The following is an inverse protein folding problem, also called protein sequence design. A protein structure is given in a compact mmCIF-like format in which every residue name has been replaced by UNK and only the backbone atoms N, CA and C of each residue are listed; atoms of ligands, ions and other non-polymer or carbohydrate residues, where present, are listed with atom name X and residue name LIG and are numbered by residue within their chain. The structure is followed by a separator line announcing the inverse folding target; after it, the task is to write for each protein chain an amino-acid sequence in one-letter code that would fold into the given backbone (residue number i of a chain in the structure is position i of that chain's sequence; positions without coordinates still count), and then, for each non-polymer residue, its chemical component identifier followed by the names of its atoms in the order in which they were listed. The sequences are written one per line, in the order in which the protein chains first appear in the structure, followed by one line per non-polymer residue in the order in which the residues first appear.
data_IF_193653029151
#
_entry.id   IF_193653029151
#
_cell.length_a   1.000
_cell.length_b   1.000
_cell.length_c   1.000
_cell.angle_alpha   90.00
_cell.angle_beta   90.00
_cell.angle_gamma   90.00
#
_symmetry.space_group_name_H-M   'P 1'
#
loop_
_entity.id
_entity.type
_entity.pdbx_description
1 polymer ?
#
# COMPACT_ATOMS: atom_id res chain seq x y z
N UNK A 1 -0.71 -5.32 -82.58
CA UNK A 1 -2.37 -4.83 -81.64
C UNK A 1 -2.99 -5.70 -80.73
N UNK A 2 -2.66 -5.89 -79.31
CA UNK A 2 -3.95 -6.15 -78.86
C UNK A 2 -4.85 -6.85 -78.72
N UNK A 3 -4.99 -7.98 -78.28
CA UNK A 3 -5.73 -7.62 -76.94
C UNK A 3 -5.56 -8.67 -75.67
N UNK A 4 -5.54 -8.35 -74.23
CA UNK A 4 -5.27 -9.38 -72.91
C UNK A 4 -6.55 -10.10 -72.57
N UNK A 5 -6.44 -11.55 -72.47
CA UNK A 5 -7.06 -11.69 -70.80
C UNK A 5 -6.30 -12.72 -70.56
N UNK A 6 -5.60 -12.21 -69.57
CA UNK A 6 -5.69 -12.55 -67.89
C UNK A 6 -6.61 -13.83 -67.60
N UNK A 7 -5.54 -14.74 -67.54
CA UNK A 7 -6.02 -16.09 -66.03
C UNK A 7 -4.51 -16.81 -65.84
N UNK A 8 -4.29 -16.53 -64.68
CA UNK A 8 -3.01 -16.56 -63.87
C UNK A 8 -3.08 -18.23 -63.28
N UNK A 9 -2.30 -18.93 -63.98
CA UNK A 9 -1.89 -20.25 -62.66
C UNK A 9 -0.69 -19.91 -62.39
N UNK A 10 -0.99 -19.47 -60.93
CA UNK A 10 0.60 -19.14 -60.62
C UNK A 10 -0.03 -20.50 -59.30
N UNK A 11 1.48 -21.16 -59.84
CA UNK A 11 1.61 -22.51 -58.69
C UNK A 11 1.42 -21.75 -57.25
N UNK A 12 0.52 -22.05 -56.47
CA UNK A 12 0.12 -21.80 -55.31
C UNK A 12 1.13 -23.09 -54.44
N UNK A 13 1.94 -21.88 -54.25
CA UNK A 13 2.84 -22.64 -52.92
C UNK A 13 1.84 -21.96 -51.76
N UNK A 14 1.16 -22.44 -51.41
CA UNK A 14 0.49 -22.24 -50.06
C UNK A 14 1.35 -22.44 -49.34
N UNK A 15 2.30 -22.36 -48.47
CA UNK A 15 2.97 -22.18 -47.64
C UNK A 15 2.07 -22.85 -46.48
N UNK A 16 1.70 -23.78 -46.22
CA UNK A 16 1.31 -24.46 -44.44
C UNK A 16 2.69 -23.72 -44.23
N UNK A 17 2.38 -22.18 -43.12
CA UNK A 17 2.62 -21.66 -41.96
C UNK A 17 1.39 -22.23 -41.32
N UNK A 18 1.03 -23.55 -41.20
CA UNK A 18 0.44 -24.40 -40.23
C UNK A 18 1.73 -23.99 -39.34
N UNK A 19 2.21 -23.01 -37.92
CA UNK A 19 2.69 -23.28 -37.18
C UNK A 19 1.91 -24.36 -35.77
N UNK A 20 1.89 -25.54 -36.16
CA UNK A 20 1.24 -26.46 -34.97
C UNK A 20 1.74 -26.13 -33.93
N UNK A 21 0.94 -25.25 -33.08
CA UNK A 21 0.89 -25.23 -31.65
C UNK A 21 0.88 -26.55 -30.78
N UNK A 22 1.49 -27.43 -31.35
CA UNK A 22 1.52 -29.06 -31.02
C UNK A 22 1.52 -28.61 -29.00
N UNK A 23 0.91 -29.13 -28.45
CA UNK A 23 0.98 -28.60 -26.68
C UNK A 23 1.59 -30.29 -26.75
N UNK A 24 2.85 -30.31 -26.49
CA UNK A 24 3.48 -31.80 -26.30
C UNK A 24 3.53 -31.43 -24.68
N UNK A 25 2.96 -32.77 -24.16
CA UNK A 25 3.02 -33.57 -22.55
C UNK A 25 4.55 -33.94 -22.29
N UNK A 26 5.39 -33.22 -21.60
CA UNK A 26 6.27 -34.08 -21.05
C UNK A 26 6.64 -34.22 -19.34
N UNK A 27 6.32 -35.34 -18.88
CA UNK A 27 6.56 -35.58 -17.85
C UNK A 27 7.75 -35.83 -16.86
N UNK A 28 8.13 -34.94 -15.74
CA UNK A 28 9.85 -34.16 -15.62
C UNK A 28 9.69 -35.14 -14.72
N UNK A 29 8.74 -36.20 -13.65
CA UNK A 29 9.10 -37.40 -13.23
C UNK A 29 9.86 -38.57 -13.42
N UNK A 30 9.67 -38.17 -14.68
CA UNK A 30 10.95 -39.83 -15.09
C UNK A 30 12.33 -39.18 -15.54
N UNK A 31 12.62 -38.25 -15.37
CA UNK A 31 14.34 -37.91 -15.91
C UNK A 31 14.94 -37.34 -14.68
N UNK A 32 15.85 -38.22 -14.75
CA UNK A 32 17.35 -37.46 -13.64
C UNK A 32 18.02 -37.51 -14.73
N UNK A 33 18.39 -36.01 -14.99
CA UNK A 33 19.61 -35.47 -16.12
C UNK A 33 19.29 -34.04 -17.00
N UNK A 34 20.32 -33.78 -17.55
CA UNK A 34 20.46 -32.39 -18.60
C UNK A 34 19.75 -32.63 -19.47
N UNK A 35 18.39 -32.34 -20.02
CA UNK A 35 17.88 -32.22 -21.39
C UNK A 35 17.27 -31.01 -21.67
N UNK A 36 17.63 -30.61 -23.04
CA UNK A 36 17.45 -29.50 -23.47
C UNK A 36 16.40 -29.47 -24.75
N UNK A 37 15.29 -29.45 -24.30
CA UNK A 37 14.03 -29.65 -25.26
C UNK A 37 13.90 -28.32 -25.31
N UNK A 38 13.07 -27.62 -26.67
CA UNK A 38 12.72 -26.53 -26.68
C UNK A 38 13.64 -25.30 -26.54
N UNK A 39 14.86 -25.65 -26.06
CA UNK A 39 16.14 -24.49 -25.77
C UNK A 39 15.90 -23.79 -24.08
N UNK A 40 14.98 -25.01 -23.81
CA UNK A 40 14.81 -25.12 -22.22
C UNK A 40 15.82 -26.01 -21.66
N UNK A 41 16.57 -25.85 -20.91
CA UNK A 41 17.74 -26.51 -19.87
C UNK A 41 17.09 -26.83 -18.43
N UNK A 42 16.90 -28.13 -17.87
CA UNK A 42 16.34 -28.57 -16.99
C UNK A 42 17.16 -29.47 -15.80
N UNK A 43 17.28 -28.91 -14.68
CA UNK A 43 18.29 -30.20 -13.70
C UNK A 43 17.34 -29.90 -12.53
N UNK A 44 17.23 -30.96 -12.04
CA UNK A 44 16.78 -31.88 -11.22
C UNK A 44 18.07 -31.78 -10.22
N UNK A 45 17.96 -31.66 -8.84
CA UNK A 45 18.86 -32.10 -7.83
C UNK A 45 18.28 -31.76 -6.67
N UNK A 46 18.63 -32.87 -5.44
CA UNK A 46 18.41 -32.34 -4.17
C UNK A 46 16.77 -32.40 -4.00
N UNK A 47 16.03 -32.59 -4.86
CA UNK A 47 14.19 -31.83 -4.76
C UNK A 47 14.46 -30.49 -5.19
N UNK A 48 14.88 -29.72 -5.51
CA UNK A 48 14.78 -28.93 -6.34
C UNK A 48 15.24 -28.92 -7.92
N UNK A 49 13.94 -28.35 -8.97
CA UNK A 49 14.22 -28.30 -10.30
C UNK A 49 14.39 -27.43 -10.58
N UNK A 50 15.19 -26.97 -11.17
CA UNK A 50 16.09 -25.09 -12.14
C UNK A 50 15.63 -25.86 -13.38
N UNK A 51 15.00 -24.28 -13.93
CA UNK A 51 14.76 -24.26 -15.37
C UNK A 51 15.28 -23.10 -16.05
N UNK A 52 16.35 -23.46 -17.09
CA UNK A 52 16.68 -22.35 -17.23
C UNK A 52 16.55 -22.24 -19.17
N UNK A 53 16.26 -20.49 -19.53
CA UNK A 53 16.67 -20.92 -21.35
C UNK A 53 17.46 -20.89 -21.86
N UNK A 54 17.90 -21.86 -22.83
CA UNK A 54 18.55 -21.95 -23.91
C UNK A 54 19.30 -20.44 -24.30
N UNK A 55 20.36 -20.04 -25.07
CA UNK A 55 21.35 -19.14 -25.57
C UNK A 55 20.14 -18.48 -26.56
N UNK A 56 19.13 -19.08 -27.22
CA UNK A 56 18.05 -18.51 -28.51
C UNK A 56 17.04 -17.72 -28.52
N UNK A 57 16.73 -17.96 -26.72
CA UNK A 57 15.26 -17.43 -26.54
C UNK A 57 15.23 -16.20 -25.47
N UNK A 58 14.76 -15.10 -26.05
CA UNK A 58 14.18 -13.76 -25.38
C UNK A 58 13.19 -14.16 -24.58
N UNK A 59 13.77 -15.13 -23.51
CA UNK A 59 12.49 -15.00 -22.61
C UNK A 59 11.99 -16.16 -22.16
N UNK A 60 11.24 -16.27 -21.33
CA UNK A 60 10.05 -17.54 -20.75
C UNK A 60 8.94 -17.98 -20.84
N UNK A 61 8.04 -17.94 -21.57
CA UNK A 61 6.88 -17.92 -21.51
C UNK A 61 6.34 -19.18 -20.53
N UNK A 62 5.66 -19.29 -19.36
CA UNK A 62 5.43 -20.51 -18.36
C UNK A 62 4.03 -21.08 -19.35
N UNK A 63 3.46 -21.10 -20.16
CA UNK A 63 2.44 -21.40 -20.59
C UNK A 63 2.96 -23.14 -21.60
N UNK A 64 3.74 -23.38 -21.58
CA UNK A 64 4.38 -24.65 -21.76
C UNK A 64 5.03 -25.43 -20.72
N UNK A 65 4.54 -24.91 -19.23
CA UNK A 65 5.26 -25.63 -18.31
C UNK A 65 3.33 -26.25 -17.26
N UNK A 66 2.40 -25.75 -17.97
CA UNK A 66 0.99 -26.81 -17.02
C UNK A 66 1.49 -27.78 -16.62
N UNK A 67 2.05 -28.59 -17.01
CA UNK A 67 1.86 -30.24 -16.90
C UNK A 67 2.83 -31.28 -15.40
N UNK A 68 3.87 -30.15 -14.97
CA UNK A 68 4.92 -30.81 -14.72
C UNK A 68 5.39 -30.62 -13.29
N UNK A 69 4.99 -29.63 -12.85
CA UNK A 69 5.63 -29.44 -11.04
C UNK A 69 4.40 -29.80 -10.13
N UNK A 70 5.56 -31.36 -9.99
CA UNK A 70 4.63 -32.27 -8.68
C UNK A 70 5.82 -32.50 -7.89
N UNK A 71 5.62 -31.60 -6.52
CA UNK A 71 6.43 -31.69 -5.15
C UNK A 71 7.63 -31.16 -5.49
N UNK A 72 7.90 -30.33 -4.27
CA UNK A 72 9.59 -29.73 -3.94
C UNK A 72 9.70 -28.29 -4.51
N UNK A 73 10.91 -27.63 -5.04
CA UNK A 73 10.98 -26.82 -4.94
C UNK A 73 11.18 -26.18 -6.31
N UNK A 74 10.96 -25.15 -7.06
CA UNK A 74 11.22 -24.89 -8.37
C UNK A 74 11.85 -23.77 -8.66
N UNK A 75 12.77 -23.86 -9.46
CA UNK A 75 13.44 -22.20 -9.79
C UNK A 75 13.70 -21.91 -11.58
N UNK A 76 12.79 -20.61 -11.99
CA UNK A 76 12.93 -20.38 -12.97
C UNK A 76 13.93 -19.19 -12.90
N UNK A 77 15.21 -19.35 -13.49
CA UNK A 77 16.08 -18.69 -14.32
C UNK A 77 16.54 -17.96 -15.76
N UNK A 78 15.66 -16.77 -15.58
CA UNK A 78 16.26 -16.09 -16.98
C UNK A 78 16.94 -15.13 -17.23
N UNK A 79 17.79 -15.14 -17.84
CA UNK A 79 19.23 -14.28 -17.46
C UNK A 79 19.43 -13.38 -19.26
N UNK A 80 18.50 -13.47 -19.90
CA UNK A 80 18.58 -13.13 -21.37
C UNK A 80 17.51 -12.00 -21.51
N UNK A 81 15.63 -12.52 -20.85
CA UNK A 81 14.86 -11.97 -21.17
C UNK A 81 13.83 -12.10 -19.86
N UNK A 82 12.32 -11.23 -20.33
CA UNK A 82 11.35 -11.42 -19.39
C UNK A 82 10.99 -13.00 -19.13
N UNK A 83 9.98 -13.44 -17.84
CA UNK A 83 9.31 -14.55 -17.89
C UNK A 83 8.09 -14.19 -17.74
N UNK A 84 7.01 -14.77 -18.27
CA UNK A 84 5.77 -14.16 -18.82
C UNK A 84 4.71 -15.04 -18.25
N UNK A 85 4.02 -15.14 -17.26
CA UNK A 85 2.56 -15.96 -17.12
C UNK A 85 1.69 -16.03 -17.97
N UNK A 86 0.99 -16.68 -18.74
CA UNK A 86 -0.32 -16.14 -19.18
C UNK A 86 -1.55 -16.39 -17.97
N UNK A 87 -1.96 -15.34 -18.30
CA UNK A 87 -3.65 -14.83 -17.06
C UNK A 87 -4.07 -16.40 -17.30
N UNK A 88 -4.71 -16.92 -15.77
CA UNK A 88 -5.66 -18.47 -15.59
C UNK A 88 -4.99 -19.36 -16.22
N UNK A 89 -3.37 -19.52 -16.67
CA UNK A 89 -2.55 -20.72 -17.00
C UNK A 89 -1.78 -21.46 -15.97
N UNK A 90 -1.23 -20.77 -15.23
CA UNK A 90 -0.75 -21.30 -14.19
C UNK A 90 -1.75 -21.66 -12.48
N UNK A 91 -1.64 -22.88 -12.69
CA UNK A 91 -2.45 -23.65 -11.76
C UNK A 91 -1.55 -24.88 -11.16
N UNK A 92 -0.41 -24.05 -9.75
CA UNK A 92 -0.09 -24.92 -8.70
C UNK A 92 -1.12 -26.40 -8.68
N UNK A 93 -0.86 -27.54 -8.51
CA UNK A 93 -1.72 -28.52 -8.51
C UNK A 93 -0.43 -29.39 -7.38
N UNK A 94 -0.67 -29.75 -5.69
CA UNK A 94 -0.24 -30.55 -4.98
C UNK A 94 0.91 -29.88 -3.89
N UNK A 95 1.76 -30.16 -3.18
CA UNK A 95 2.50 -29.93 -2.28
C UNK A 95 3.56 -28.92 -2.64
N UNK A 96 3.29 -27.95 -3.54
CA UNK A 96 4.44 -26.79 -4.52
C UNK A 96 5.11 -26.22 -2.88
N UNK A 97 5.95 -26.41 -2.29
CA UNK A 97 6.87 -25.79 -1.76
C UNK A 97 6.97 -24.58 -1.59
N UNK A 98 7.65 -24.21 -2.61
CA UNK A 98 8.38 -22.80 -3.00
C UNK A 98 8.59 -22.52 -4.83
N UNK A 99 8.37 -21.59 -5.42
CA UNK A 99 8.49 -20.99 -6.88
C UNK A 99 9.44 -19.88 -6.51
N UNK A 100 10.83 -20.03 -7.04
CA UNK A 100 11.51 -18.91 -7.41
C UNK A 100 11.91 -18.48 -8.50
N UNK A 101 11.98 -17.65 -9.19
CA UNK A 101 11.97 -16.56 -10.30
C UNK A 101 13.08 -15.90 -10.58
N UNK A 102 13.73 -15.62 -10.61
CA UNK A 102 15.26 -15.25 -11.09
C UNK A 102 14.96 -14.17 -12.86
N UNK A 103 15.46 -13.24 -12.48
CA UNK A 103 15.19 -12.47 -13.71
C UNK A 103 15.80 -11.57 -14.04
N UNK A 104 16.39 -11.06 -15.42
CA UNK A 104 17.47 -9.81 -15.36
C UNK A 104 16.43 -8.64 -16.37
N UNK A 105 15.13 -9.45 -16.55
CA UNK A 105 14.30 -8.15 -17.14
C UNK A 105 13.41 -8.37 -16.37
N UNK A 106 11.72 -7.85 -17.04
CA UNK A 106 11.10 -7.57 -16.13
C UNK A 106 9.81 -9.09 -16.41
N UNK A 107 8.71 -9.81 -14.89
CA UNK A 107 8.41 -10.64 -14.82
C UNK A 107 6.87 -10.35 -14.71
N UNK A 108 6.32 -10.87 -15.49
CA UNK A 108 4.25 -10.99 -15.75
C UNK A 108 4.13 -12.46 -15.04
N UNK A 109 3.54 -11.70 -13.98
CA UNK A 109 3.15 -13.15 -13.10
C UNK A 109 1.38 -13.42 -13.05
N UNK A 110 0.88 -14.19 -13.26
CA UNK A 110 -0.29 -14.14 -13.04
C UNK A 110 -0.40 -15.66 -12.83
N UNK A 111 -1.78 -15.87 -11.85
CA UNK A 111 -2.41 -17.48 -11.82
C UNK A 111 -3.43 -17.73 -12.41
N UNK A 112 -4.43 -18.48 -11.84
CA UNK A 112 -5.56 -18.90 -11.84
C UNK A 112 -6.67 -18.60 -10.85
N UNK A 113 -7.64 -18.27 -11.06
CA UNK A 113 -8.77 -17.74 -9.47
C UNK A 113 -8.99 -18.80 -8.58
N UNK A 114 -8.46 -20.47 -8.85
CA UNK A 114 -8.53 -21.23 -7.93
C UNK A 114 -7.67 -21.96 -7.24
N UNK A 115 -6.48 -20.95 -7.01
CA UNK A 115 -5.33 -21.78 -6.42
C UNK A 115 -5.15 -21.90 -5.25
N UNK A 116 -5.78 -23.12 -4.75
CA UNK A 116 -6.00 -23.65 -3.30
C UNK A 116 -4.30 -24.17 -2.25
N UNK A 117 -2.93 -24.25 -3.74
CA UNK A 117 -2.04 -24.50 -2.70
C UNK A 117 -1.60 -23.64 -2.23
N UNK A 118 -0.37 -24.11 -0.99
CA UNK A 118 0.35 -23.16 -0.36
C UNK A 118 1.75 -23.12 -1.14
N UNK A 119 1.65 -22.08 -1.80
CA UNK A 119 2.62 -21.58 -2.37
C UNK A 119 3.57 -20.41 -2.11
N UNK A 120 4.73 -20.59 -1.24
CA UNK A 120 5.87 -19.15 -1.23
C UNK A 120 6.27 -19.06 -2.69
N UNK A 121 6.46 -17.78 -2.50
CA UNK A 121 7.07 -17.08 -3.88
C UNK A 121 7.74 -16.47 -3.77
N UNK A 122 9.01 -16.18 -4.51
CA UNK A 122 10.70 -15.49 -4.25
C UNK A 122 11.12 -15.04 -5.64
N UNK A 123 10.36 -13.75 -6.31
CA UNK A 123 10.33 -12.93 -7.48
C UNK A 123 11.95 -12.28 -7.10
N UNK A 124 12.90 -12.17 -8.12
CA UNK A 124 14.24 -11.32 -8.13
C UNK A 124 14.12 -10.76 -9.59
N UNK A 125 13.82 -9.43 -9.76
CA UNK A 125 13.53 -9.61 -11.20
C UNK A 125 14.63 -8.02 -10.94
N UNK A 126 15.77 -7.43 -12.00
CA UNK A 126 16.12 -6.31 -12.43
C UNK A 126 15.46 -5.64 -12.81
N UNK A 127 14.37 -6.27 -13.51
CA UNK A 127 12.99 -4.97 -14.25
C UNK A 127 12.15 -5.19 -13.68
N UNK A 128 11.16 -4.44 -14.21
CA UNK A 128 9.69 -4.56 -13.71
C UNK A 128 9.14 -5.68 -13.42
N UNK A 129 8.25 -6.35 -11.92
CA UNK A 129 7.17 -7.26 -12.00
C UNK A 129 5.99 -6.45 -11.89
N UNK A 130 4.86 -7.06 -12.69
CA UNK A 130 3.86 -7.30 -12.75
C UNK A 130 3.03 -8.36 -12.49
N UNK A 131 1.98 -7.89 -10.95
CA UNK A 131 1.55 -9.22 -10.42
C UNK A 131 -0.23 -8.70 -10.72
N UNK A 132 -0.78 -9.78 -11.48
CA UNK A 132 -2.10 -9.47 -12.23
C UNK A 132 -3.08 -10.47 -11.74
N UNK A 133 -4.35 -9.88 -11.61
CA UNK A 133 -5.30 -10.74 -11.05
C UNK A 133 -6.19 -11.90 -12.28
N UNK A 134 -6.39 -13.03 -11.70
CA UNK A 134 -5.93 -13.08 -10.10
C UNK A 134 -4.63 -13.54 -10.06
N UNK A 135 -4.19 -13.02 -8.99
CA UNK A 135 -2.64 -13.23 -8.87
C UNK A 135 -2.06 -14.52 -7.93
N UNK A 136 -1.93 -14.30 -6.49
CA UNK A 136 -1.36 -15.40 -5.47
C UNK A 136 -2.43 -15.20 -4.78
N UNK A 137 -2.87 -16.24 -4.83
CA UNK A 137 -4.03 -16.60 -3.80
C UNK A 137 -3.40 -18.28 -3.08
N UNK A 138 -3.56 -18.10 -1.76
CA UNK A 138 -3.13 -19.70 -0.58
C UNK A 138 -2.98 -19.24 0.45
N UNK A 139 -3.32 -20.15 1.54
CA UNK A 139 -3.48 -20.41 2.98
C UNK A 139 -2.10 -20.04 3.81
N UNK A 140 -0.59 -20.51 3.24
CA UNK A 140 0.41 -20.19 3.95
C UNK A 140 2.12 -20.01 3.24
N UNK A 141 1.35 -18.78 2.63
CA UNK A 141 2.36 -18.45 1.91
C UNK A 141 3.66 -17.26 2.62
N UNK A 142 4.85 -17.21 2.24
CA UNK A 142 6.07 -16.34 2.29
C UNK A 142 5.64 -15.48 0.77
N UNK A 143 5.38 -14.78 0.44
CA UNK A 143 5.63 -13.72 -0.58
C UNK A 143 6.82 -12.73 -0.43
N UNK A 144 7.36 -13.20 -1.54
CA UNK A 144 8.52 -12.37 -1.39
C UNK A 144 9.12 -11.62 -3.05
N UNK A 145 8.80 -10.15 -3.31
CA UNK A 145 8.97 -9.57 -4.23
C UNK A 145 10.25 -8.05 -4.58
N UNK A 146 11.11 -8.40 -5.51
CA UNK A 146 12.41 -7.96 -5.35
C UNK A 146 11.87 -7.25 -7.07
N UNK A 147 12.24 -5.96 -7.13
CA UNK A 147 11.85 -5.44 -8.54
C UNK A 147 12.54 -4.26 -8.92
N UNK A 148 12.64 -3.67 -9.81
CA UNK A 148 13.03 -1.71 -9.79
C UNK A 148 11.79 -1.49 -10.08
N UNK A 149 10.45 -1.67 -10.48
CA UNK A 149 8.72 -1.30 -10.09
C UNK A 149 8.16 -2.67 -9.64
N UNK A 150 7.14 -2.37 -8.72
CA UNK A 150 6.28 -3.56 -8.48
C UNK A 150 4.73 -3.10 -8.66
N UNK A 151 4.14 -3.62 -9.47
CA UNK A 151 3.01 -3.37 -9.81
C UNK A 151 1.70 -4.55 -9.07
N UNK A 152 1.22 -4.35 -8.29
CA UNK A 152 -0.07 -4.60 -7.98
C UNK A 152 -1.28 -4.44 -8.33
N UNK A 153 -2.11 -5.40 -9.26
CA UNK A 153 -3.58 -4.48 -9.71
C UNK A 153 -4.56 -6.17 -9.61
N UNK A 154 -5.71 -5.18 -9.30
CA UNK A 154 -6.85 -5.90 -8.45
C UNK A 154 -7.09 -6.85 -7.56
N UNK A 155 -7.33 -8.33 -7.53
CA UNK A 155 -7.20 -9.67 -6.71
C UNK A 155 -5.36 -9.75 -6.74
N UNK A 156 -4.75 -9.24 -6.39
CA UNK A 156 -3.04 -9.35 -7.00
C UNK A 156 -2.61 -10.35 -5.91
N UNK A 157 -2.90 -10.54 -4.97
CA UNK A 157 -2.21 -11.22 -3.47
C UNK A 157 -2.97 -11.09 -2.70
N UNK A 158 -3.44 -12.60 -2.35
CA UNK A 158 -4.20 -12.97 -1.44
C UNK A 158 -3.90 -14.14 -0.82
N UNK A 159 -3.47 -14.02 1.39
CA UNK A 159 -2.75 -14.61 1.83
C UNK A 159 -3.46 -14.76 3.12
N UNK A 160 -4.05 -15.91 3.56
CA UNK A 160 -4.49 -15.89 4.70
C UNK A 160 -3.48 -16.57 6.18
N UNK A 161 -2.32 -16.97 5.70
CA UNK A 161 -1.07 -16.60 6.51
C UNK A 161 0.29 -16.65 5.57
N UNK A 162 0.84 -16.37 6.23
CA UNK A 162 2.58 -16.54 5.90
C UNK A 162 2.98 -14.94 5.11
N UNK A 163 4.06 -14.17 5.60
CA UNK A 163 4.20 -12.49 5.25
C UNK A 163 3.97 -12.29 3.59
N UNK A 164 4.33 -11.22 3.52
CA UNK A 164 4.08 -10.73 2.34
C UNK A 164 5.30 -9.35 2.34
N UNK A 165 5.87 -9.59 1.72
CA UNK A 165 7.35 -8.26 1.05
C UNK A 165 7.84 -8.40 -0.30
N UNK A 166 7.82 -6.75 -0.70
CA UNK A 166 7.68 -6.23 -1.54
C UNK A 166 8.76 -5.48 -1.62
N UNK A 167 9.76 -5.64 -1.82
CA UNK A 167 11.14 -4.27 -2.47
C UNK A 167 11.28 -4.22 -3.26
N UNK A 168 11.28 -2.67 -3.57
CA UNK A 168 11.03 -1.80 -5.02
C UNK A 168 12.11 -0.68 -5.10
N UNK A 169 13.34 -1.01 -6.20
CA UNK A 169 14.28 0.40 -5.81
C UNK A 169 13.52 1.63 -6.48
N UNK A 170 12.94 1.63 -7.29
CA UNK A 170 11.85 2.52 -7.80
C UNK A 170 10.18 3.14 -7.38
N UNK A 171 9.48 2.26 -7.50
CA UNK A 171 7.68 2.54 -7.43
C UNK A 171 7.32 0.94 -6.83
N UNK A 172 6.89 0.91 -6.20
CA UNK A 172 5.16 -0.03 -5.91
C UNK A 172 3.65 0.83 -6.07
N UNK A 173 3.36 0.26 -6.95
CA UNK A 173 2.40 0.56 -7.27
C UNK A 173 1.00 -0.04 -7.00
N UNK A 174 0.32 -0.01 -6.38
CA UNK A 174 -0.90 -0.60 -5.84
C UNK A 174 -2.59 -0.45 -6.55
N UNK A 175 -2.95 -1.03 -7.07
CA UNK A 175 -4.57 -0.64 -7.17
C UNK A 175 -5.22 -1.87 -7.12
N UNK A 176 -6.70 -1.67 -7.13
CA UNK A 176 -8.16 -2.49 -7.04
C UNK A 176 -7.91 -3.40 -5.21
N UNK A 177 -8.47 -4.38 -5.38
CA UNK A 177 -7.74 -4.88 -4.16
C UNK A 177 -6.74 -5.81 -4.16
N UNK A 178 -5.43 -5.42 -4.32
CA UNK A 178 -4.33 -5.30 -4.93
C UNK A 178 -3.62 -6.39 -3.59
N UNK A 179 -3.63 -6.25 -2.48
CA UNK A 179 -3.25 -7.30 -1.28
C UNK A 179 -4.26 -7.17 -0.16
N UNK A 180 -4.66 -8.42 -0.11
CA UNK A 180 -5.53 -8.69 0.94
C UNK A 180 -4.75 -9.98 1.95
N UNK A 181 -4.53 -9.66 3.25
CA UNK A 181 -3.40 -10.53 4.61
C UNK A 181 -4.86 -10.39 5.39
N UNK A 182 -4.58 -11.43 5.60
CA UNK A 182 -5.32 -12.43 7.12
C UNK A 182 -4.43 -12.32 8.17
N UNK A 183 -4.26 -13.17 8.81
CA UNK A 183 -2.73 -13.50 9.78
C UNK A 183 -1.97 -12.90 9.03
N UNK A 184 -1.14 -12.35 8.40
CA UNK A 184 0.29 -12.30 7.51
C UNK A 184 0.78 -10.56 7.84
N UNK A 185 1.84 -10.27 7.93
CA UNK A 185 2.38 -9.09 8.14
C UNK A 185 2.64 -8.98 6.67
N UNK A 186 2.75 -7.43 6.15
CA UNK A 186 2.84 -6.57 4.75
C UNK A 186 3.98 -5.84 5.14
N UNK A 187 4.81 -5.61 4.23
CA UNK A 187 6.09 -5.34 4.42
C UNK A 187 6.41 -4.74 2.79
N UNK A 188 6.18 -3.09 2.68
CA UNK A 188 6.42 -2.66 1.48
C UNK A 188 7.75 -1.09 1.66
N UNK A 189 8.54 -1.65 0.59
CA UNK A 189 10.04 -0.76 0.88
C UNK A 189 10.44 -0.64 -0.65
N UNK A 190 10.13 1.07 -0.95
CA UNK A 190 10.49 1.86 -2.26
C UNK A 190 10.86 2.65 -1.93
N UNK A 191 11.16 3.64 -2.94
CA UNK A 191 11.75 5.14 -3.08
C UNK A 191 10.23 6.17 -3.58
N UNK A 192 9.06 5.71 -4.18
CA UNK A 192 7.90 5.94 -4.28
C UNK A 192 7.03 5.38 -4.09
N UNK A 193 5.54 5.32 -3.60
CA UNK A 193 4.61 4.56 -3.57
C UNK A 193 3.11 4.96 -3.83
N UNK A 194 2.76 4.17 -4.52
CA UNK A 194 1.07 5.02 -4.76
C UNK A 194 0.01 3.68 -4.16
N UNK A 195 -0.59 3.62 -3.54
CA UNK A 195 -1.96 3.01 -3.05
C UNK A 195 -3.33 3.93 -3.70
N UNK A 196 -3.87 3.09 -4.47
CA UNK A 196 -5.27 3.26 -5.05
C UNK A 196 -6.33 2.83 -3.96
N UNK A 197 -7.52 2.59 -3.82
CA UNK A 197 -9.02 2.75 -3.38
C UNK A 197 -9.07 1.43 -3.03
N UNK A 198 -8.87 0.91 -2.27
CA UNK A 198 -8.93 -0.83 -1.22
C UNK A 198 -7.61 -1.81 -1.67
N UNK A 199 -6.45 -1.21 -1.61
CA UNK A 199 -5.59 -1.59 -2.14
C UNK A 199 -4.67 -2.32 -1.49
N UNK A 200 -4.57 -2.15 0.12
CA UNK A 200 -4.55 -3.23 1.22
C UNK A 200 -4.89 -3.45 2.40
N UNK A 201 -5.63 -5.00 2.73
CA UNK A 201 -6.57 -5.24 3.28
C UNK A 201 -5.86 -6.45 4.11
N UNK A 202 -5.33 -5.85 5.38
CA UNK A 202 -4.83 -6.63 6.34
C UNK A 202 -5.57 -6.90 8.06
N UNK A 203 -6.05 -7.75 7.83
CA UNK A 203 -6.97 -7.59 9.04
C UNK A 203 -6.11 -8.24 10.61
N UNK A 204 -5.22 -9.10 10.54
CA UNK A 204 -4.81 -9.72 12.02
C UNK A 204 -3.27 -8.98 11.81
N UNK A 205 -2.62 -8.87 10.49
CA UNK A 205 -1.10 -9.12 10.50
C UNK A 205 -1.27 -7.41 10.90
N UNK A 206 0.41 -6.89 10.99
CA UNK A 206 1.13 -5.78 10.51
C UNK A 206 1.32 -5.11 9.59
N UNK A 207 0.89 -4.50 9.04
CA UNK A 207 1.22 -3.62 7.45
C UNK A 207 2.62 -2.44 8.10
N UNK A 208 3.75 -2.77 7.65
CA UNK A 208 4.70 -1.66 7.48
C UNK A 208 5.00 -1.25 6.26
N UNK A 209 5.65 -0.01 6.08
CA UNK A 209 5.74 0.76 4.58
C UNK A 209 6.40 1.63 4.77
N UNK A 210 7.76 1.44 4.11
CA UNK A 210 8.96 2.55 4.63
C UNK A 210 9.12 3.01 3.10
N UNK A 211 9.12 4.82 2.63
CA UNK A 211 9.14 5.48 1.54
C UNK A 211 9.92 6.10 1.50
N UNK A 212 11.01 5.77 0.84
CA UNK A 212 12.10 7.21 0.19
C UNK A 212 12.26 8.14 -0.13
N UNK A 213 10.80 8.44 -0.67
CA UNK A 213 10.97 9.90 -1.49
C UNK A 213 9.56 10.56 -1.34
N UNK A 214 8.69 9.19 -1.77
CA UNK A 214 7.02 10.13 -2.22
C UNK A 214 6.14 9.13 -2.07
N UNK A 215 5.14 8.97 -0.85
CA UNK A 215 4.70 8.24 -0.84
C UNK A 215 2.58 8.88 -1.22
N UNK A 216 1.93 7.99 -1.87
CA UNK A 216 0.46 8.37 -2.14
C UNK A 216 -0.82 7.42 -1.34
N UNK A 217 -1.47 7.85 -1.18
CA UNK A 217 -2.67 6.83 -0.80
C UNK A 217 -4.43 7.40 -0.82
N UNK A 218 -4.63 7.07 -1.72
CA UNK A 218 -6.26 7.11 -2.49
C UNK A 218 -7.40 7.13 -1.77
N UNK A 219 -8.40 6.89 -1.56
CA UNK A 219 -9.52 6.84 -1.33
C UNK A 219 -9.74 5.54 -0.39
N UNK A 220 -10.34 4.54 0.14
CA UNK A 220 -10.41 3.72 1.39
C UNK A 220 -9.13 2.74 1.53
N UNK A 221 -7.62 3.65 0.77
CA UNK A 221 -6.15 2.56 0.45
C UNK A 221 -6.26 1.56 1.38
N UNK A 222 -5.76 1.68 2.64
CA UNK A 222 -5.34 0.77 3.19
C UNK A 222 -6.50 0.60 4.59
N UNK A 223 -6.79 -0.90 5.04
CA UNK A 223 -7.35 -1.02 6.20
C UNK A 223 -6.56 -2.05 6.73
N UNK A 224 -6.17 -1.59 8.09
CA UNK A 224 -5.18 -2.68 8.67
C UNK A 224 -5.21 -2.70 10.43
N UNK A 225 -5.01 -3.95 10.86
CA UNK A 225 -5.58 -3.85 12.51
C UNK A 225 -4.13 -2.67 13.13
N UNK A 226 -2.76 -2.74 12.40
CA UNK A 226 -1.70 -2.31 12.90
C UNK A 226 -1.06 -1.74 11.84
N UNK A 227 -0.95 -0.40 11.81
CA UNK A 227 -0.08 0.24 10.54
C UNK A 227 0.75 1.31 11.13
N UNK A 228 1.95 0.62 10.35
CA UNK A 228 3.03 2.03 10.49
C UNK A 228 3.96 1.90 8.87
N UNK A 229 3.85 3.43 8.81
CA UNK A 229 4.51 4.00 7.86
C UNK A 229 5.59 5.10 8.29
N UNK A 230 6.97 4.89 7.63
CA UNK A 230 8.03 5.72 7.55
C UNK A 230 8.57 6.42 6.28
N UNK A 231 9.08 7.35 6.19
CA UNK A 231 10.04 7.69 5.19
C UNK A 231 10.66 9.82 4.87
N UNK A 232 10.15 9.93 3.47
CA UNK A 232 10.23 11.36 3.77
C UNK A 232 8.77 12.08 3.55
N UNK A 233 8.34 11.60 2.57
CA UNK A 233 6.76 12.69 2.61
C UNK A 233 5.50 12.10 2.22
N UNK A 234 4.29 11.61 2.67
CA UNK A 234 2.70 10.88 2.89
C UNK A 234 1.85 11.89 2.51
N UNK A 235 0.69 11.95 1.57
CA UNK A 235 -0.25 12.39 1.11
C UNK A 235 -1.10 11.34 1.54
N UNK A 236 -1.71 11.56 1.91
CA UNK A 236 -3.60 10.55 2.86
C UNK A 236 -4.31 10.88 1.93
N UNK A 237 -5.27 10.72 1.12
CA UNK A 237 -7.01 11.54 0.75
C UNK A 237 -8.05 9.99 0.92
N UNK A 238 -9.06 10.97 0.66
CA UNK A 238 -10.25 9.88 1.13
C UNK A 238 -10.49 9.07 2.86
N UNK A 239 -10.53 8.20 3.04
CA UNK A 239 -10.55 7.40 4.19
C UNK A 239 -9.27 6.46 4.23
N UNK A 240 -8.45 6.81 3.52
CA UNK A 240 -7.26 6.43 2.78
C UNK A 240 -6.47 5.37 3.52
N UNK A 241 -6.86 5.66 5.19
CA UNK A 241 -5.84 5.04 6.11
C UNK A 241 -6.74 4.44 7.26
N UNK A 242 -7.93 3.34 7.47
CA UNK A 242 -8.45 3.09 8.53
C UNK A 242 -7.74 2.09 9.22
N UNK A 243 -7.24 2.26 10.37
CA UNK A 243 -7.05 1.31 11.46
C UNK A 243 -7.86 1.13 12.73
N UNK A 244 -7.68 -0.50 13.37
CA UNK A 244 -8.47 -0.80 14.65
C UNK A 244 -7.63 -0.95 15.50
N UNK A 245 -6.25 -0.65 15.68
CA UNK A 245 -5.98 -0.71 16.95
C UNK A 245 -5.02 0.63 16.97
N UNK A 246 -3.80 0.36 16.30
CA UNK A 246 -2.88 1.86 16.26
C UNK A 246 -1.88 2.08 15.26
N UNK A 247 -1.80 3.44 14.79
CA UNK A 247 -0.90 3.18 13.14
C UNK A 247 0.24 4.25 14.24
N UNK A 248 1.37 4.62 13.27
CA UNK A 248 2.38 5.23 13.50
C UNK A 248 3.12 5.68 12.09
N UNK A 249 3.23 7.21 11.77
CA UNK A 249 3.36 7.72 10.79
C UNK A 249 4.43 8.54 11.05
N UNK A 250 5.92 7.88 10.46
CA UNK A 250 6.79 8.99 11.21
C UNK A 250 7.80 9.66 9.84
N UNK A 251 7.53 10.17 9.77
CA UNK A 251 8.65 11.39 8.09
C UNK A 251 9.09 12.37 8.57
N UNK A 252 10.29 12.72 8.12
CA UNK A 252 11.41 13.74 7.79
C UNK A 252 10.53 14.71 7.21
N UNK A 253 9.85 14.43 6.07
CA UNK A 253 9.36 15.84 5.36
C UNK A 253 7.96 15.88 5.77
N UNK A 254 7.06 16.01 4.84
CA UNK A 254 5.10 16.71 5.04
C UNK A 254 4.69 15.48 5.04
N UNK A 255 3.79 15.84 5.60
CA UNK A 255 2.47 14.88 5.93
C UNK A 255 1.26 15.18 5.71
N UNK A 256 0.08 15.04 4.92
CA UNK A 256 -0.71 15.85 4.18
C UNK A 256 -1.89 14.47 4.51
N UNK A 257 -3.45 15.14 5.25
CA UNK A 257 -4.47 14.39 5.33
C UNK A 257 -5.51 15.36 4.89
N UNK A 258 -5.86 14.58 3.90
CA UNK A 258 -7.37 15.25 2.96
C UNK A 258 -8.59 14.73 3.49
N UNK A 259 -9.68 15.14 2.91
CA UNK A 259 -11.19 14.52 2.69
C UNK A 259 -11.53 14.12 4.10
N UNK A 260 -11.41 12.89 4.52
CA UNK A 260 -12.09 12.96 5.82
C UNK A 260 -11.33 12.99 7.27
N UNK A 261 -10.04 13.31 6.57
CA UNK A 261 -9.34 13.54 8.18
C UNK A 261 -8.89 12.72 9.35
N UNK A 262 -8.03 12.54 10.38
CA UNK A 262 -8.42 11.88 11.29
C UNK A 262 -9.67 11.04 11.96
N UNK A 263 -10.07 10.24 12.24
CA UNK A 263 -10.82 9.49 13.12
C UNK A 263 -10.74 8.33 13.36
N UNK A 264 -10.43 8.56 15.10
CA UNK A 264 -10.33 7.53 15.87
C UNK A 264 -11.48 7.15 16.80
N UNK A 265 -11.99 5.79 16.70
CA UNK A 265 -12.92 5.45 17.51
C UNK A 265 -12.31 5.00 18.66
N UNK A 266 -10.93 4.48 18.84
CA UNK A 266 -10.30 4.25 19.87
C UNK A 266 -8.70 3.54 19.37
N UNK A 267 -8.23 3.27 20.29
CA UNK A 267 -6.44 2.90 19.93
C UNK A 267 -5.74 3.99 20.10
N UNK A 268 -4.32 4.05 19.59
CA UNK A 268 -3.35 4.95 19.80
C UNK A 268 -3.19 5.68 17.97
N UNK A 269 -2.82 7.16 17.86
CA UNK A 269 -2.13 7.67 16.34
C UNK A 269 -1.13 8.08 16.88
N UNK A 270 0.19 8.15 16.10
CA UNK A 270 0.87 8.86 16.62
C UNK A 270 1.71 9.28 14.90
N UNK A 271 1.74 10.80 14.94
CA UNK A 271 2.12 11.45 13.94
C UNK A 271 3.61 12.18 14.23
N UNK A 272 4.76 11.97 13.72
CA UNK A 272 5.95 12.33 13.22
C UNK A 272 5.97 13.03 12.22
N UNK A 273 6.36 14.35 11.72
CA UNK A 273 6.46 15.13 10.69
C UNK A 273 7.07 16.94 10.93
N UNK A 274 7.75 17.00 9.40
CA UNK A 274 7.90 18.59 9.65
C UNK A 274 7.02 19.40 9.66
N UNK A 275 6.11 19.19 8.69
CA UNK A 275 4.57 20.17 8.58
C UNK A 275 3.83 18.84 8.06
N UNK A 276 2.77 19.22 8.83
CA UNK A 276 1.19 18.40 8.87
C UNK A 276 0.02 19.33 8.79
N UNK A 277 -0.48 18.82 7.36
CA UNK A 277 -1.65 19.73 7.29
C UNK A 277 -3.07 18.33 7.64
N UNK A 278 -4.05 18.63 8.10
CA UNK A 278 -5.10 18.16 8.24
C UNK A 278 -6.16 18.57 7.65
N UNK A 279 -6.94 17.88 6.81
CA UNK A 279 -8.16 18.74 6.48
C UNK A 279 -7.86 19.04 4.56
N UNK A 280 -9.09 19.39 4.11
CA UNK A 280 -9.10 19.91 2.57
C UNK A 280 -9.40 21.26 2.45
N UNK A 281 -9.86 21.40 1.35
CA UNK A 281 -10.46 22.48 0.68
C UNK A 281 -11.67 23.01 1.40
N UNK A 282 -12.02 24.33 2.21
CA UNK A 282 -13.35 24.99 2.40
C UNK A 282 -14.86 24.25 1.92
N UNK A 283 -14.80 24.18 0.31
CA UNK A 283 -16.08 24.53 -0.05
C UNK A 283 -16.54 22.25 0.04
N UNK A 284 -15.69 22.14 0.16
CA UNK A 284 -16.59 19.97 0.63
C UNK A 284 -16.75 19.54 1.49
N UNK A 285 -16.96 20.50 2.75
CA UNK A 285 -17.03 20.63 4.06
C UNK A 285 -16.44 19.33 5.09
N UNK A 286 -14.32 19.35 4.65
CA UNK A 286 -14.21 18.71 5.13
C UNK A 286 -13.68 18.42 6.18
N UNK A 287 -12.14 17.87 6.46
CA UNK A 287 -12.04 16.83 7.61
C UNK A 287 -11.24 17.61 9.10
N UNK A 288 -11.51 17.40 9.77
CA UNK A 288 -9.86 17.54 10.94
C UNK A 288 -10.07 16.69 12.05
N UNK A 289 -9.39 16.49 13.37
CA UNK A 289 -9.38 15.36 14.22
C UNK A 289 -10.23 15.14 14.90
N UNK A 290 -10.63 14.23 15.07
CA UNK A 290 -11.64 13.57 15.70
C UNK A 290 -11.49 12.32 16.55
N UNK A 291 -11.69 12.15 17.88
CA UNK A 291 -11.95 11.12 18.50
C UNK A 291 -12.76 10.79 19.19
N UNK A 292 -13.45 9.63 19.81
CA UNK A 292 -14.12 9.05 20.30
C UNK A 292 -13.81 8.43 21.44
N UNK A 293 -12.40 7.58 21.82
CA UNK A 293 -11.77 7.35 22.43
C UNK A 293 -10.60 6.86 21.83
N UNK A 294 -9.43 6.82 22.69
CA UNK A 294 -8.16 6.55 22.37
C UNK A 294 -7.21 7.66 22.12
N UNK A 295 -5.87 7.81 21.83
CA UNK A 295 -5.48 8.69 21.91
C UNK A 295 -4.48 9.36 20.43
N UNK A 296 -4.57 10.61 20.20
CA UNK A 296 -3.65 11.29 18.92
C UNK A 296 -2.67 12.22 19.37
N UNK A 297 -1.35 11.16 19.28
CA UNK A 297 -0.10 12.23 19.23
C UNK A 297 0.73 12.90 18.27
N UNK A 298 0.83 13.99 18.19
CA UNK A 298 0.99 15.05 16.90
C UNK A 298 2.62 15.31 17.31
N UNK A 299 3.68 15.02 17.22
CA UNK A 299 4.99 15.47 17.13
C UNK A 299 5.23 16.10 16.05
N UNK A 300 5.22 17.63 15.78
CA UNK A 300 5.52 18.27 14.53
C UNK A 300 6.32 19.35 14.31
N UNK A 301 7.58 19.20 13.44
CA UNK A 301 8.69 19.60 13.63
C UNK A 301 8.62 21.06 13.95
N UNK A 302 7.65 21.79 12.76
CA UNK A 302 7.49 23.32 11.87
C UNK A 302 5.85 23.19 11.85
N UNK A 303 5.30 23.14 11.11
CA UNK A 303 3.66 23.64 11.16
C UNK A 303 2.90 22.83 11.44
N UNK A 304 1.74 22.96 12.06
CA UNK A 304 0.63 21.89 12.20
C UNK A 304 -0.51 22.76 11.40
N UNK A 305 -0.86 22.49 10.56
CA UNK A 305 -2.57 23.08 10.07
C UNK A 305 -3.89 22.08 9.86
N UNK A 306 -5.12 22.33 10.73
CA UNK A 306 -6.18 21.50 10.59
C UNK A 306 -7.35 22.38 10.15
N UNK A 307 -7.87 22.13 9.01
CA UNK A 307 -8.78 23.11 8.47
C UNK A 307 -10.45 21.89 8.66
N UNK A 308 -11.44 22.88 7.85
CA UNK A 308 -12.83 22.85 7.64
C UNK A 308 -13.64 22.03 9.33
N UNK A 309 -12.41 20.84 10.05
CA UNK A 309 -14.04 20.05 10.81
C UNK A 309 -13.23 20.64 12.47
N UNK A 310 -11.81 21.15 12.17
CA UNK A 310 -11.17 21.84 13.55
C UNK A 310 -10.47 20.44 14.32
N UNK A 311 -10.86 20.53 16.01
CA UNK A 311 -10.24 19.24 16.59
C UNK A 311 -11.94 19.21 17.62
N UNK A 312 -11.93 17.79 17.64
CA UNK A 312 -12.51 17.11 18.46
C UNK A 312 -12.24 16.07 19.12
N UNK A 313 -12.47 15.88 20.95
CA UNK A 313 -11.96 14.93 21.40
C UNK A 313 -13.46 14.72 22.36
N UNK A 314 -14.22 13.71 21.82
CA UNK A 314 -15.25 12.74 22.66
C UNK A 314 -14.46 12.38 23.83
N UNK A 315 -14.22 10.90 24.58
CA UNK A 315 -14.05 10.25 25.05
C UNK A 315 -12.33 10.23 25.22
N UNK A 316 -11.66 10.37 24.28
CA UNK A 316 -10.67 10.39 23.76
C UNK A 316 -9.20 11.76 24.42
N UNK A 317 -7.91 11.44 23.90
CA UNK A 317 -7.09 12.35 23.96
C UNK A 317 -6.26 12.69 22.52
N UNK A 318 -6.65 14.35 21.91
CA UNK A 318 -5.34 14.93 21.05
C UNK A 318 -4.09 15.53 22.05
N UNK A 319 -3.06 15.04 21.50
CA UNK A 319 -1.84 16.08 22.10
C UNK A 319 -1.08 16.33 20.82
N UNK A 320 -1.16 17.65 20.60
CA UNK A 320 -0.40 17.98 19.50
C UNK A 320 0.60 19.46 19.88
N UNK A 321 2.01 19.26 19.50
CA UNK A 321 2.93 19.53 19.18
C UNK A 321 3.53 20.35 17.97
N UNK A 322 3.63 21.59 17.96
CA UNK A 322 4.58 22.12 16.78
C UNK A 322 5.31 22.94 17.78
N UNK A 323 6.99 22.47 16.96
CA UNK A 323 8.50 23.56 16.72
C UNK A 323 7.93 24.97 16.28
N UNK A 324 6.81 25.11 15.51
CA UNK A 324 6.22 26.49 14.77
C UNK A 324 5.22 26.96 15.50
N UNK A 325 4.14 27.08 14.23
CA UNK A 325 2.74 27.32 14.10
C UNK A 325 1.78 26.09 14.39
N UNK A 326 0.54 26.32 15.48
CA UNK A 326 -0.44 25.60 15.04
C UNK A 326 -1.53 26.38 15.04
N UNK A 327 -2.09 26.11 13.35
CA UNK A 327 -3.34 26.74 12.73
C UNK A 327 -4.63 25.66 13.05
N UNK A 328 -5.28 26.11 13.44
CA UNK A 328 -7.21 25.07 13.40
C UNK A 328 -7.88 26.52 12.84
N UNK A 329 -8.70 25.97 11.56
CA UNK A 329 -9.68 26.77 10.72
C UNK A 329 -10.64 25.73 10.23
N UNK A 330 -11.73 27.04 10.81
CA UNK A 330 -13.54 26.48 10.25
C UNK A 330 -14.14 26.10 11.26
N UNK A 331 -13.26 24.98 11.86
CA UNK A 331 -14.09 23.93 13.08
C UNK A 331 -14.29 24.12 14.34
N UNK A 332 -13.41 24.77 14.83
CA UNK A 332 -12.73 25.09 15.64
C UNK A 332 -12.42 23.86 16.93
N UNK A 333 -12.38 24.47 18.31
CA UNK A 333 -11.93 23.24 18.79
C UNK A 333 -12.70 22.80 20.26
N UNK A 334 -13.41 21.27 20.29
CA UNK A 334 -14.18 20.59 20.74
C UNK A 334 -14.14 19.89 21.69
N UNK A 335 -14.78 19.40 23.30
CA UNK A 335 -14.66 18.58 23.76
C UNK A 335 -16.03 18.22 24.47
N UNK A 336 -15.76 16.51 24.56
CA UNK A 336 -16.81 16.03 25.31
C UNK A 336 -16.33 14.66 26.40
N UNK A 337 -16.04 15.21 27.54
CA UNK A 337 -15.12 14.69 28.59
C UNK A 337 -13.77 13.46 27.83
N UNK A 338 -13.25 14.40 27.02
CA UNK A 338 -11.91 14.05 26.88
C UNK A 338 -11.19 15.00 26.40
N UNK A 339 -9.68 15.07 26.17
CA UNK A 339 -8.33 15.70 26.29
C UNK A 339 -7.85 16.74 25.18
N UNK A 340 -7.97 17.97 25.43
CA UNK A 340 -6.80 18.24 23.95
C UNK A 340 -5.62 19.23 24.58
N UNK A 341 -4.84 18.60 24.15
CA UNK A 341 -3.62 19.93 24.48
C UNK A 341 -3.07 20.24 23.11
N UNK A 342 -3.04 21.51 22.89
CA UNK A 342 -1.95 22.27 21.87
C UNK A 342 -1.20 22.92 22.28
N UNK A 343 0.39 22.62 21.97
CA UNK A 343 1.59 23.26 21.94
C UNK A 343 1.96 23.89 21.17
N UNK A 344 2.13 24.99 20.79
CA UNK A 344 3.04 26.10 19.90
C UNK A 344 4.89 26.28 20.71
N UNK A 345 5.88 25.75 20.35
CA UNK A 345 7.26 25.94 21.15
C UNK A 345 7.85 27.22 20.41
N UNK A 346 7.72 27.78 19.78
CA UNK A 346 8.23 29.18 19.30
C UNK A 346 7.53 30.17 18.39
N UNK A 347 6.16 29.11 18.26
CA UNK A 347 5.40 30.22 16.99
C UNK A 347 3.90 30.18 17.64
N UNK A 348 3.19 30.94 17.40
CA UNK A 348 1.48 31.05 17.67
C UNK A 348 1.02 30.49 16.77
N UNK A 349 -0.49 30.33 18.26
CA UNK A 349 -1.42 29.08 18.05
C UNK A 349 -2.84 30.01 17.76
N UNK A 350 -2.73 29.93 16.14
CA UNK A 350 -4.05 30.53 15.63
C UNK A 350 -5.52 29.46 15.46
N UNK A 351 -6.73 30.33 15.81
CA UNK A 351 -7.84 29.40 16.20
C UNK A 351 -9.07 30.16 15.65
N UNK A 352 -8.78 29.98 14.13
CA UNK A 352 -10.01 30.78 13.47
C UNK A 352 -11.19 29.38 13.17
N UNK A 353 -12.39 29.64 12.56
CA UNK A 353 -13.36 28.78 12.57
C UNK A 353 -15.19 29.25 13.28
N UNK A 354 -15.99 29.62 12.63
CA UNK A 354 -16.83 29.46 13.30
C UNK A 354 -17.44 28.40 13.71
N UNK A 355 -18.14 28.49 14.81
CA UNK A 355 -18.69 27.79 15.95
C UNK A 355 -19.72 27.01 15.67
N UNK A 356 -20.05 26.02 14.06
CA UNK A 356 -21.22 25.59 13.45
C UNK A 356 -22.06 25.27 14.51
N UNK A 357 -22.05 25.01 15.64
CA UNK A 357 -23.02 24.42 16.69
C UNK A 357 -22.67 25.00 18.14
N UNK A 358 -22.82 25.95 17.75
CA UNK A 358 -23.21 27.02 19.35
C UNK A 358 -24.33 26.85 20.04
N UNK A 359 -24.90 25.38 19.82
CA UNK A 359 -26.08 24.77 20.80
C UNK A 359 -25.86 23.62 21.42
N UNK A 360 -24.19 23.18 21.68
CA UNK A 360 -24.13 22.54 23.08
C UNK A 360 -24.03 23.18 24.24
N UNK A 361 -25.66 22.93 24.66
CA UNK A 361 -26.08 22.98 25.79
C UNK A 361 -25.10 23.49 26.89
N UNK A 362 -25.24 24.47 27.59
CA UNK A 362 -24.50 25.19 29.04
C UNK A 362 -24.68 24.28 30.02
N UNK A 363 -24.68 22.56 30.24
CA UNK A 363 -25.15 21.86 30.99
C UNK A 363 -23.78 20.76 31.30
N UNK A 364 -22.55 20.99 30.38
CA UNK A 364 -21.54 19.69 30.50
C UNK A 364 -20.80 20.47 32.13
N UNK A 365 -20.96 19.74 33.13
CA UNK A 365 -19.86 19.87 34.18
C UNK A 365 -19.22 19.28 34.16
N UNK A 366 -17.82 20.05 33.76
CA UNK A 366 -16.50 19.42 34.80
C UNK A 366 -15.31 20.60 33.79
N UNK A 367 -15.54 20.53 32.59
CA UNK A 367 -13.86 20.43 31.77
C UNK A 367 -13.45 22.07 31.97
N UNK A 368 -12.50 22.34 31.82
CA UNK A 368 -11.96 23.87 31.54
C UNK A 368 -11.00 24.35 30.44
N UNK A 369 -11.16 25.52 29.85
CA UNK A 369 -9.85 25.93 29.59
C UNK A 369 -8.64 26.01 30.12
N UNK A 370 -7.56 26.22 30.02
CA UNK A 370 -6.21 26.41 30.31
C UNK A 370 -5.65 27.34 29.61
N UNK A 371 -5.27 28.34 29.52
CA UNK A 371 -4.69 29.86 28.93
C UNK A 371 -3.54 30.43 29.48
N UNK A 372 -3.57 29.90 30.78
CA UNK A 372 -2.63 30.29 31.60
C UNK A 372 -1.05 30.84 31.81
N UNK A 373 -0.66 29.91 30.48
CA UNK A 373 0.90 29.84 30.35
C UNK A 373 1.06 30.62 28.78
N UNK A 374 0.29 31.14 28.58
CA UNK A 374 -0.09 32.03 26.96
C UNK A 374 0.55 33.12 27.39
N UNK A 375 1.33 34.09 26.01
CA UNK A 375 1.38 35.48 25.90
C UNK A 375 0.04 35.79 24.98
N UNK A 376 -0.21 36.69 25.62
CA UNK A 376 -1.64 37.48 24.13
C UNK A 376 -1.03 37.77 23.33
N UNK A 377 0.47 38.11 22.64
CA UNK A 377 0.76 37.92 20.90
C UNK A 377 1.12 37.03 20.35
N UNK A 378 0.57 35.31 21.65
CA UNK A 378 0.99 34.01 20.48
C UNK A 378 -0.33 33.48 20.41
N UNK A 379 -1.68 33.65 20.74
CA UNK A 379 -2.97 33.35 20.66
C UNK A 379 -3.25 34.19 20.03
N UNK A 380 -4.23 33.82 18.89
CA UNK A 380 -5.56 34.24 17.67
C UNK A 380 -6.16 33.81 18.30
N UNK A 381 -7.18 34.10 18.76
CA UNK A 381 -8.73 33.55 19.17
C UNK A 381 -9.79 34.40 17.92
N UNK A 382 -10.08 33.78 17.11
CA UNK A 382 -10.60 33.62 16.12
C UNK A 382 -12.65 33.34 16.45
N UNK A 383 -12.13 32.31 17.35
CA UNK A 383 -13.30 32.03 17.60
C UNK A 383 -13.28 30.99 19.27
N UNK A 384 -14.63 31.16 19.96
CA UNK A 384 -14.42 30.07 21.48
C UNK A 384 -14.36 28.95 20.95
N UNK A 385 -13.66 28.39 22.16
CA UNK A 385 -13.74 26.68 22.40
C UNK A 385 -14.39 26.40 23.08
N UNK A 386 -15.07 24.85 22.36
CA UNK A 386 -16.16 24.68 23.49
C UNK A 386 -16.23 23.28 24.00
N UNK A 387 -16.14 23.56 25.67
CA UNK A 387 -15.57 22.65 26.46
C UNK A 387 -16.97 22.02 27.22
N UNK A 388 -17.19 20.51 26.86
CA UNK A 388 -18.13 19.56 26.97
C UNK A 388 -17.84 18.47 28.29
N UNK A 389 -16.69 18.45 29.45
CA UNK A 389 -16.94 17.70 30.44
C UNK A 389 -15.11 17.21 30.03
N UNK A 390 -14.23 17.46 29.93
CA UNK A 390 -12.95 16.88 29.57
C UNK A 390 -11.92 18.63 29.46
N UNK A 391 -10.59 18.42 29.45
CA UNK A 391 -10.13 19.78 29.35
C UNK A 391 -9.34 20.30 28.15
N UNK A 392 -9.16 21.68 27.62
CA UNK A 392 -8.49 22.16 26.86
C UNK A 392 -7.08 22.95 27.09
N UNK A 393 -5.76 22.58 27.19
CA UNK A 393 -4.73 23.21 27.80
C UNK A 393 -4.41 23.81 26.25
N UNK A 394 -3.97 24.90 26.43
CA UNK A 394 -2.99 25.74 24.81
C UNK A 394 -1.84 26.52 26.07
N UNK A 395 -0.97 25.99 25.18
CA UNK A 395 0.36 26.65 25.44
C UNK A 395 1.30 26.90 24.26
N UNK A 396 1.96 28.64 24.50
CA UNK A 396 3.22 28.84 23.86
C UNK A 396 4.11 29.39 24.80
N UNK A 397 4.86 28.57 24.36
CA UNK A 397 6.32 28.98 25.20
C UNK A 397 6.27 30.57 25.05
N UNK A 398 7.01 31.36 25.96
CA UNK A 398 7.51 32.66 26.36
C UNK A 398 8.91 32.59 25.69
N UNK A 399 8.84 33.19 24.58
CA UNK A 399 10.07 33.76 23.92
C UNK A 399 10.59 34.71 24.74
#
# INVERSE_FOLDING_TARGET
MRSLSRRWHIFLLTLLYGTVYGQLNFNVNKFSGSKTSFGINVVTRGGVTKLTPGNSINGLDVNDLYAYLKKGDVVLENLSGSVIFTQGVFEPKGDLCKLTIISKSDVDFSTTYTNTSNLDLDIKSQGVIWIHGPGIAGNSNQIHLEGKSVYIRETGIVSNSGDIEVCAKDSIFISGSGIRAIHSNIQLDCTDLIVERNGIHNQNGKCRINIGRFGQIGGVGIHAKYFSASGNSLTIGGDGVNVSKWAILNFDGDVKVFEEGIKLTGGALYIKAKNLTIGGDEDRGGSGIQTFGGSVNLDIAQNLLVQARGVFAGNGKVYAVAGQDVVVKFGGITTNNGDIFLESKNGKITLGGMNLNSKIDRKTTGGKLDTSRISNKNLILLTEPVVGGGDITIITKRS
#
